data_IF_167893741151
#
_entry.id   IF_167893741151
#
_cell.length_a   1.000
_cell.length_b   1.000
_cell.length_c   1.000
_cell.angle_alpha   90.00
_cell.angle_beta   90.00
_cell.angle_gamma   90.00
#
_symmetry.space_group_name_H-M   'P 1'
#
loop_
_entity.id
_entity.type
_entity.pdbx_description
1 polymer ?
#
# COMPACT_ATOMS: atom_id res chain seq x y z
N UNK A 1 -13.11 4.89 -3.68
CA UNK A 1 -12.33 5.27 -2.50
C UNK A 1 -10.70 4.23 -2.94
N UNK A 2 -10.74 3.04 -3.42
CA UNK A 2 -9.76 1.99 -3.93
C UNK A 2 -8.82 2.63 -5.19
N UNK A 3 -10.00 2.91 -5.89
CA UNK A 3 -9.86 3.82 -7.41
C UNK A 3 -9.08 4.87 -7.70
N UNK A 4 -9.23 5.60 -6.74
CA UNK A 4 -8.22 7.59 -6.32
C UNK A 4 -6.82 7.06 -5.91
N UNK A 5 -6.40 6.02 -5.48
CA UNK A 5 -4.99 5.38 -5.57
C UNK A 5 -4.36 4.92 -6.91
N UNK A 6 -3.10 5.44 -6.86
CA UNK A 6 -2.05 4.69 -7.46
C UNK A 6 -2.10 3.70 -7.99
N UNK A 7 -1.30 2.86 -9.26
CA UNK A 7 -1.72 1.66 -8.78
C UNK A 7 -0.67 0.91 -8.27
N UNK A 8 0.07 1.50 -7.68
CA UNK A 8 1.45 0.92 -6.94
C UNK A 8 0.77 0.84 -5.76
N UNK A 9 0.28 2.11 -5.37
CA UNK A 9 -0.16 2.41 -3.80
C UNK A 9 -1.45 1.28 -3.81
N UNK A 10 -2.44 1.22 -4.76
CA UNK A 10 -3.14 0.50 -4.24
C UNK A 10 -2.52 -1.52 -4.48
N UNK A 11 -1.91 -2.11 -5.66
CA UNK A 11 -0.96 -2.88 -5.16
C UNK A 11 -0.49 -3.42 -3.60
N UNK A 12 0.28 -2.17 -2.95
CA UNK A 12 0.83 -2.13 -1.47
C UNK A 12 0.01 -2.41 -0.30
N UNK A 13 -1.47 -1.56 -0.90
CA UNK A 13 -2.14 -2.14 0.33
C UNK A 13 -3.13 -3.11 0.04
N UNK A 14 -3.61 -3.49 -1.34
CA UNK A 14 -4.02 -4.79 -1.66
C UNK A 14 -2.97 -6.43 -0.55
N UNK A 15 -2.01 -5.99 -0.95
CA UNK A 15 -0.82 -7.44 -0.42
C UNK A 15 -0.65 -7.23 0.89
N UNK A 16 -0.72 -6.19 1.74
CA UNK A 16 -0.15 -6.13 2.91
C UNK A 16 -1.89 -5.89 3.54
N UNK A 17 -2.61 -6.05 3.36
CA UNK A 17 -4.02 -5.60 4.07
C UNK A 17 -4.88 -6.17 4.13
N UNK A 18 -5.48 -6.63 2.50
CA UNK A 18 -6.30 -7.83 2.09
C UNK A 18 -6.22 -8.70 1.70
N UNK A 19 -4.53 -9.61 1.51
CA UNK A 19 -4.39 -10.79 1.80
C UNK A 19 -4.32 -11.39 3.05
N UNK A 20 -4.83 -12.35 3.42
CA UNK A 20 -5.16 -12.93 4.79
C UNK A 20 -4.64 -13.95 4.94
N UNK A 21 -3.86 -14.71 3.97
CA UNK A 21 -3.22 -15.52 4.33
C UNK A 21 -1.33 -15.63 3.47
N UNK A 22 -1.46 -14.78 3.31
CA UNK A 22 -0.09 -14.66 2.43
C UNK A 22 0.49 -12.65 2.61
N UNK A 23 0.18 -12.11 3.42
CA UNK A 23 0.50 -10.89 3.65
C UNK A 23 1.92 -10.15 3.38
N UNK A 24 2.37 -9.48 2.39
CA UNK A 24 3.68 -9.05 2.00
C UNK A 24 4.30 -8.31 3.39
N UNK A 25 5.34 -8.06 3.47
CA UNK A 25 5.97 -7.73 4.08
C UNK A 25 6.89 -6.25 3.29
N UNK A 26 7.26 -5.24 3.97
CA UNK A 26 7.57 -4.03 3.47
C UNK A 26 9.15 -4.08 2.58
N UNK A 27 9.92 -5.40 2.97
CA UNK A 27 11.43 -5.80 2.09
C UNK A 27 10.23 -6.89 1.17
N UNK A 28 9.92 -7.62 1.18
CA UNK A 28 9.48 -8.11 -0.41
C UNK A 28 8.92 -6.68 -1.36
N UNK A 29 8.12 -6.52 -1.08
CA UNK A 29 7.38 -5.21 -1.95
C UNK A 29 8.49 -4.29 -2.39
N UNK A 30 9.64 -4.10 -1.32
CA UNK A 30 10.92 -2.71 -1.74
C UNK A 30 11.57 -3.65 -2.80
N UNK A 31 11.49 -5.39 -2.89
CA UNK A 31 12.84 -5.79 -3.66
C UNK A 31 11.84 -6.47 -5.08
N UNK A 32 10.34 -6.04 -4.63
CA UNK A 32 9.99 -6.27 -6.09
C UNK A 32 9.36 -5.26 -6.77
N UNK A 33 9.66 -3.67 -6.42
CA UNK A 33 9.72 -2.61 -7.21
C UNK A 33 10.91 -1.62 -7.29
N UNK A 34 11.98 -2.62 -6.69
CA UNK A 34 13.42 -2.16 -6.62
C UNK A 34 13.63 -0.76 -5.90
N UNK A 35 12.77 -0.38 -4.82
CA UNK A 35 12.91 0.79 -3.90
C UNK A 35 13.18 0.27 -2.54
N UNK A 36 13.83 1.33 -1.62
CA UNK A 36 13.95 0.54 -0.23
C UNK A 36 12.43 0.91 0.41
N UNK A 37 12.41 -0.02 1.38
CA UNK A 37 11.35 -0.25 2.71
C UNK A 37 10.71 0.69 3.38
N UNK A 38 11.30 1.55 3.30
CA UNK A 38 11.00 2.68 3.69
C UNK A 38 10.13 3.79 3.03
N UNK A 39 10.45 3.79 1.56
CA UNK A 39 9.80 4.02 0.29
C UNK A 39 8.80 3.23 0.14
N UNK A 40 8.64 2.11 0.53
CA UNK A 40 7.13 1.29 0.65
C UNK A 40 6.49 1.77 1.52
N UNK A 41 6.75 1.97 2.61
CA UNK A 41 6.02 2.03 4.23
C UNK A 41 5.46 4.11 3.82
N UNK A 42 6.38 4.67 3.33
CA UNK A 42 5.54 6.22 3.11
C UNK A 42 4.53 6.14 1.53
N UNK A 43 4.22 5.09 1.03
CA UNK A 43 3.33 4.77 -0.38
C UNK A 43 2.35 4.21 0.63
N UNK A 44 2.61 3.07 1.66
CA UNK A 44 1.47 2.77 2.06
C UNK A 44 0.64 3.24 3.48
N UNK A 45 1.39 4.43 3.64
CA UNK A 45 0.71 5.56 4.60
C UNK A 45 -0.18 6.40 4.23
N UNK A 46 0.28 6.95 2.72
CA UNK A 46 0.00 8.16 1.88
C UNK A 46 -1.54 7.54 1.58
N UNK A 47 -1.42 5.88 0.98
CA UNK A 47 -2.45 6.25 0.68
C UNK A 47 -3.85 5.01 1.86
N UNK A 48 -3.57 4.69 2.96
CA UNK A 48 -4.45 4.74 4.07
C UNK A 48 -4.31 6.11 4.52
N UNK A 49 -3.91 7.48 4.31
CA UNK A 49 -4.73 8.25 4.74
C UNK A 49 -5.22 8.55 3.72
N UNK A 50 -5.55 8.96 2.28
CA UNK A 50 -6.36 8.69 1.13
C UNK A 50 -7.76 8.07 1.25
N UNK A 51 -7.12 6.80 1.89
CA UNK A 51 -8.25 5.78 2.12
C UNK A 51 -9.32 6.78 3.30
N UNK A 52 -8.74 6.62 4.11
CA UNK A 52 -9.49 7.35 5.66
C UNK A 52 -10.29 8.34 5.26
N UNK A 53 -9.59 9.41 4.49
CA UNK A 53 -9.71 10.78 3.84
C UNK A 53 -11.46 10.36 3.35
N UNK A 54 -11.55 9.15 2.27
CA UNK A 54 -12.33 9.05 1.54
C UNK A 54 -13.83 8.33 1.83
N UNK A 55 -13.80 7.89 3.21
CA UNK A 55 -14.29 7.15 3.90
C UNK A 55 -15.00 8.02 4.67
N UNK A 56 -14.45 9.39 5.78
CA UNK A 56 -14.43 10.29 6.62
C UNK A 56 -15.88 11.14 5.59
N UNK A 57 -15.87 11.50 4.25
CA UNK A 57 -16.46 12.08 3.63
C UNK A 57 -18.05 11.09 3.25
#
# INVERSE_FOLDING_TARGET
AMETLDPRSQDIIRARWLDDDNKATLHELAERYGISAERVRQLENNAMKKLRSAIAL
#
